data_IF_920636492201
#
_entry.id   IF_920636492201
#
_cell.length_a   1.000
_cell.length_b   1.000
_cell.length_c   1.000
_cell.angle_alpha   90.00
_cell.angle_beta   90.00
_cell.angle_gamma   90.00
#
_symmetry.space_group_name_H-M   'P 1'
#
loop_
_entity.id
_entity.type
_entity.pdbx_description
1 polymer ?
#
# COMPACT_ATOMS: atom_id res chain seq x y z
N UNK A 1 18.43 -10.73 -40.14
CA UNK A 1 16.84 -10.52 -40.05
C UNK A 1 16.47 -10.70 -38.73
N UNK A 2 16.39 -12.31 -38.32
CA UNK A 2 15.89 -12.98 -36.89
C UNK A 2 16.28 -12.17 -35.76
N UNK A 3 17.54 -12.11 -35.65
CA UNK A 3 17.80 -11.31 -34.14
C UNK A 3 17.55 -9.78 -34.28
N UNK A 4 17.32 -9.02 -35.19
CA UNK A 4 17.51 -7.51 -34.95
C UNK A 4 15.51 -7.84 -34.74
N UNK A 5 14.99 -8.25 -35.24
CA UNK A 5 13.45 -8.56 -34.97
C UNK A 5 12.94 -8.77 -33.68
N UNK A 6 13.87 -9.88 -33.40
CA UNK A 6 13.60 -10.06 -31.49
C UNK A 6 14.46 -9.09 -30.28
N UNK A 7 15.77 -8.60 -30.80
CA UNK A 7 15.69 -7.22 -30.12
C UNK A 7 15.29 -5.88 -30.22
N UNK A 8 14.27 -5.71 -31.09
CA UNK A 8 13.33 -4.87 -31.45
C UNK A 8 11.74 -4.86 -30.91
N UNK A 9 11.78 -6.34 -30.83
CA UNK A 9 10.32 -6.77 -30.05
C UNK A 9 10.18 -6.68 -28.21
N UNK A 10 11.81 -7.01 -27.86
CA UNK A 10 12.30 -7.30 -26.40
C UNK A 10 12.10 -5.72 -25.98
N UNK A 11 12.58 -4.74 -26.58
CA UNK A 11 13.30 -3.39 -26.66
C UNK A 11 12.06 -2.61 -26.45
N UNK A 12 10.76 -2.93 -27.18
CA UNK A 12 8.54 -1.83 -27.29
C UNK A 12 8.41 -2.83 -26.24
N UNK A 13 8.38 -4.45 -25.49
CA UNK A 13 8.05 -5.22 -24.15
C UNK A 13 8.37 -3.57 -23.25
N UNK A 14 10.01 -3.39 -23.32
CA UNK A 14 10.43 -2.84 -22.19
C UNK A 14 10.55 -1.90 -21.90
N UNK A 15 10.05 -1.03 -22.93
CA UNK A 15 9.49 0.58 -23.35
C UNK A 15 7.86 0.47 -22.25
N UNK A 16 7.02 -0.20 -22.83
CA UNK A 16 5.83 -0.20 -22.52
C UNK A 16 5.90 -1.07 -20.89
N UNK A 17 6.17 -1.65 -20.60
CA UNK A 17 6.34 -2.28 -18.86
C UNK A 17 7.00 -0.98 -18.24
N UNK A 18 7.87 -0.21 -18.78
CA UNK A 18 8.46 0.70 -17.62
C UNK A 18 7.36 1.96 -17.57
N UNK A 19 6.31 2.09 -19.29
CA UNK A 19 5.47 2.77 -18.68
C UNK A 19 4.25 2.89 -18.16
N UNK A 20 3.72 1.74 -17.97
CA UNK A 20 2.77 1.24 -17.27
C UNK A 20 3.23 1.03 -15.42
N UNK A 21 4.59 0.75 -15.50
CA UNK A 21 4.56 1.22 -13.67
C UNK A 21 4.86 2.20 -13.44
N UNK A 22 5.08 3.48 -14.61
CA UNK A 22 4.97 4.72 -13.97
C UNK A 22 3.85 5.35 -14.17
N UNK A 23 2.87 4.68 -14.57
CA UNK A 23 1.58 5.11 -14.82
C UNK A 23 0.42 4.91 -13.08
N UNK A 24 1.24 3.64 -12.40
CA UNK A 24 0.88 3.04 -11.14
C UNK A 24 1.44 3.95 -9.75
N UNK A 25 2.57 4.64 -10.14
CA UNK A 25 2.75 5.68 -9.43
C UNK A 25 2.23 7.01 -9.38
N UNK A 26 1.86 7.61 -10.89
CA UNK A 26 1.05 8.58 -10.69
C UNK A 26 -0.50 8.34 -10.32
N UNK A 27 -0.99 7.50 -10.12
CA UNK A 27 -2.46 7.26 -9.58
C UNK A 27 -2.22 7.08 -7.84
N UNK A 28 -1.10 6.65 -7.84
CA UNK A 28 -0.84 6.83 -6.42
C UNK A 28 -0.60 8.02 -5.98
N UNK A 29 0.04 9.14 -6.43
CA UNK A 29 0.30 10.51 -6.13
C UNK A 29 -1.23 11.04 -6.14
N UNK A 30 -1.71 11.03 -7.53
CA UNK A 30 -3.38 11.34 -7.76
C UNK A 30 -4.12 10.86 -6.29
N UNK A 31 -3.90 9.97 -5.85
CA UNK A 31 -5.15 9.13 -5.11
C UNK A 31 -4.76 9.96 -3.60
N UNK A 32 -3.08 10.55 -3.14
CA UNK A 32 -2.94 11.16 -1.91
C UNK A 32 -3.29 12.76 -2.03
N UNK A 33 -4.03 13.08 -3.34
CA UNK A 33 -3.88 14.59 -3.41
C UNK A 33 -5.28 14.50 -3.29
N UNK A 34 -6.10 13.33 -3.56
CA UNK A 34 -7.76 13.19 -3.35
C UNK A 34 -7.80 12.58 -1.90
N UNK A 35 -7.05 12.09 -1.52
CA UNK A 35 -7.10 11.92 0.28
C UNK A 35 -7.16 13.33 1.49
N UNK A 36 -5.91 13.71 0.88
CA UNK A 36 -5.89 14.99 1.65
C UNK A 36 -6.80 16.15 1.48
N UNK A 37 -7.52 16.01 0.24
CA UNK A 37 -9.15 16.51 0.22
C UNK A 37 -9.93 15.61 0.44
N UNK A 38 -10.26 14.70 1.65
CA UNK A 38 -11.34 13.98 2.10
C UNK A 38 -11.51 13.27 1.09
N UNK A 39 -11.44 13.32 -0.49
CA UNK A 39 -12.02 12.95 -1.59
C UNK A 39 -11.78 10.78 -1.26
N UNK A 40 -12.26 10.79 -0.63
CA UNK A 40 -11.78 9.35 -0.13
C UNK A 40 -12.73 8.21 -1.66
N UNK A 41 -13.67 8.13 -1.85
CA UNK A 41 -14.32 7.47 -3.09
C UNK A 41 -13.49 7.24 -4.52
N UNK A 42 -13.13 8.88 -4.73
CA UNK A 42 -12.32 8.99 -5.50
C UNK A 42 -10.71 8.09 -5.90
N UNK A 43 -10.15 8.22 -4.40
CA UNK A 43 -8.77 7.89 -4.18
C UNK A 43 -8.90 6.08 -4.16
N UNK A 44 -9.96 5.55 -3.38
CA UNK A 44 -9.84 4.46 -3.66
C UNK A 44 -9.97 3.54 -4.81
N UNK A 45 -10.59 4.56 -5.90
CA UNK A 45 -10.83 4.04 -7.47
C UNK A 45 -9.53 4.12 -8.28
N UNK A 46 -9.09 5.58 -7.95
CA UNK A 46 -7.59 5.23 -8.39
C UNK A 46 -6.19 4.42 -7.71
N UNK A 47 -6.62 4.18 -6.34
CA UNK A 47 -5.75 3.19 -5.90
C UNK A 47 -5.94 1.83 -6.39
N UNK A 48 -6.78 1.40 -6.47
CA UNK A 48 -7.44 0.12 -7.15
C UNK A 48 -6.84 0.01 -8.46
N UNK A 49 -7.16 0.82 -9.40
CA UNK A 49 -6.14 0.90 -10.61
C UNK A 49 -4.70 0.83 -10.33
N UNK A 50 -4.08 1.31 -9.81
CA UNK A 50 -2.93 1.43 -9.05
C UNK A 50 -2.47 -0.27 -9.00
N UNK A 51 -2.77 -0.32 -8.05
CA UNK A 51 -2.93 -1.87 -7.64
C UNK A 51 -2.70 -3.35 -8.56
N UNK A 52 -3.71 -3.14 -9.51
CA UNK A 52 -4.05 -4.17 -10.56
C UNK A 52 -2.78 -3.85 -11.21
N UNK A 53 -2.53 -2.58 -11.62
CA UNK A 53 -1.34 -2.04 -12.36
C UNK A 53 -0.12 -2.79 -12.12
N UNK A 54 0.35 -2.39 -10.93
CA UNK A 54 1.23 -3.37 -10.02
C UNK A 54 1.24 -5.17 -9.99
N UNK A 55 0.19 -5.20 -10.13
CA UNK A 55 0.32 -7.07 -10.02
C UNK A 55 0.50 -7.22 -11.63
N UNK A 56 -0.30 -6.71 -12.61
CA UNK A 56 -0.02 -6.77 -13.87
C UNK A 56 1.55 -6.77 -14.21
N UNK A 57 2.09 -5.94 -14.00
CA UNK A 57 3.63 -5.44 -14.09
C UNK A 57 4.57 -6.51 -12.95
N UNK A 58 3.85 -7.34 -12.43
CA UNK A 58 4.96 -8.11 -11.75
C UNK A 58 5.39 -7.58 -10.47
N UNK A 59 4.99 -6.44 -9.86
CA UNK A 59 5.70 -5.57 -9.00
C UNK A 59 4.80 -6.52 -7.82
N UNK A 60 3.84 -7.26 -7.62
CA UNK A 60 3.58 -7.90 -6.94
C UNK A 60 3.69 -7.84 -5.24
N UNK A 61 5.27 -7.74 -5.02
CA UNK A 61 5.77 -7.78 -3.79
C UNK A 61 6.84 -6.39 -4.09
N UNK A 62 6.10 -5.14 -3.93
CA UNK A 62 6.68 -3.99 -4.13
C UNK A 62 6.94 -2.77 -2.70
N UNK A 63 7.31 -2.02 -2.52
CA UNK A 63 7.70 -0.91 -1.78
C UNK A 63 6.72 -0.01 -1.87
N UNK A 64 6.34 0.26 -3.25
CA UNK A 64 5.29 1.25 -4.28
C UNK A 64 4.23 0.40 -4.16
N UNK A 65 3.94 -0.83 -4.33
CA UNK A 65 2.47 -1.23 -4.13
C UNK A 65 1.85 -1.26 -2.49
N UNK A 66 3.12 -1.50 -1.78
CA UNK A 66 2.73 -1.36 -0.32
C UNK A 66 2.76 -0.35 -0.01
N UNK A 67 3.13 1.24 -0.46
CA UNK A 67 2.61 2.25 -0.27
C UNK A 67 0.84 2.57 -0.61
N UNK A 68 0.64 2.09 -1.86
CA UNK A 68 -0.64 1.85 -2.53
C UNK A 68 -1.78 1.31 -1.33
N UNK A 69 -1.53 0.04 -1.26
CA UNK A 69 -2.50 -0.76 -0.30
C UNK A 69 -2.58 -0.17 1.22
N UNK A 70 -1.52 0.29 1.81
CA UNK A 70 -1.40 1.48 3.20
C UNK A 70 -2.32 2.44 3.01
N UNK A 71 -2.46 3.56 1.79
CA UNK A 71 -3.33 4.57 1.63
C UNK A 71 -4.95 3.90 1.24
N UNK A 72 -4.93 2.70 0.35
CA UNK A 72 -6.24 1.86 -0.02
C UNK A 72 -6.82 1.58 1.86
N UNK A 73 -5.97 0.89 2.46
CA UNK A 73 -6.74 1.11 3.63
C UNK A 73 -7.29 2.08 4.45
N UNK A 74 -6.45 2.82 4.54
CA UNK A 74 -6.62 3.93 5.26
C UNK A 74 -7.66 5.07 4.78
N UNK A 75 -8.25 5.14 3.61
CA UNK A 75 -8.87 5.37 2.28
C UNK A 75 -10.48 4.70 3.28
N UNK A 76 -10.13 3.03 3.32
CA UNK A 76 -11.34 2.52 3.70
C UNK A 76 -11.85 2.68 5.02
N UNK A 77 -10.72 2.47 6.14
CA UNK A 77 -10.89 3.16 7.65
C UNK A 77 -11.38 4.84 7.64
N UNK A 78 -11.09 5.52 6.90
CA UNK A 78 -11.89 6.78 6.59
C UNK A 78 -13.14 6.76 6.84
N UNK A 79 -13.46 6.06 5.77
CA UNK A 79 -15.33 5.82 5.24
C UNK A 79 -15.79 4.59 6.55
N UNK A 80 -15.06 4.30 7.76
CA UNK A 80 -15.97 3.51 8.61
C UNK A 80 -15.78 1.97 8.17
N UNK A 81 -15.04 1.50 6.90
CA UNK A 81 -15.28 0.57 5.91
C UNK A 81 -14.87 -0.70 6.37
N UNK A 82 -15.44 -2.17 6.45
CA UNK A 82 -14.41 -3.43 6.99
C UNK A 82 -13.13 -3.67 5.92
N UNK A 83 -13.47 -3.44 4.77
CA UNK A 83 -12.10 -3.62 3.21
C UNK A 83 -11.29 -3.14 4.50
N UNK A 84 -10.93 -1.85 4.84
CA UNK A 84 -9.84 -1.24 5.13
C UNK A 84 -8.86 -1.84 6.12
N UNK A 85 -9.28 -3.39 6.89
CA UNK A 85 -8.85 -3.89 7.82
C UNK A 85 -7.81 -4.71 6.44
N UNK A 86 -8.28 -5.78 5.42
CA UNK A 86 -7.74 -6.36 4.52
C UNK A 86 -6.27 -5.82 4.11
N UNK A 87 -6.55 -4.14 3.40
CA UNK A 87 -5.98 -3.43 2.80
C UNK A 87 -4.55 -3.32 3.82
N UNK A 88 -4.78 -2.46 5.13
CA UNK A 88 -4.36 -2.84 6.41
C UNK A 88 -3.08 -3.72 5.77
N UNK A 89 -3.74 -4.91 6.74
CA UNK A 89 -2.89 -6.12 6.99
C UNK A 89 -1.87 -6.11 5.59
N UNK A 90 -2.11 -6.33 4.48
CA UNK A 90 -1.54 -6.48 3.14
C UNK A 90 -0.35 -5.66 3.15
N UNK A 91 -0.73 -4.40 3.41
CA UNK A 91 0.27 -3.12 3.82
C UNK A 91 1.59 -3.66 4.96
N UNK A 92 1.04 -3.83 5.87
CA UNK A 92 2.10 -3.99 6.69
C UNK A 92 3.00 -5.29 6.69
N UNK A 93 1.93 -6.60 6.39
CA UNK A 93 2.81 -7.79 5.65
C UNK A 93 4.03 -7.63 5.01
N UNK A 94 3.69 -6.73 3.62
CA UNK A 94 4.51 -6.64 2.46
C UNK A 94 5.67 -5.88 2.87
N UNK A 95 5.22 -4.65 3.92
CA UNK A 95 6.30 -3.45 4.55
C UNK A 95 6.89 -4.34 5.68
N UNK A 96 6.67 -5.39 6.43
CA UNK A 96 7.52 -5.96 7.17
C UNK A 96 8.35 -7.38 6.71
N UNK A 97 7.83 -7.88 5.31
CA UNK A 97 8.75 -8.67 4.64
C UNK A 97 10.11 -8.10 3.77
N UNK A 98 9.66 -6.36 3.39
CA UNK A 98 10.46 -5.73 2.69
C UNK A 98 11.75 -4.55 3.09
N UNK A 99 11.17 -4.36 4.40
CA UNK A 99 11.77 -3.35 5.04
C UNK A 99 11.87 -3.69 6.97
N UNK A 100 11.46 -4.83 7.27
CA UNK A 100 11.92 -5.19 8.61
C UNK A 100 10.92 -4.62 9.77
N UNK A 101 10.79 -5.43 10.69
CA UNK A 101 10.19 -5.09 12.03
C UNK A 101 10.05 -3.59 12.24
N UNK A 102 11.18 -2.98 12.34
CA UNK A 102 11.86 -2.07 12.87
C UNK A 102 11.65 -0.76 12.21
N UNK A 103 11.06 -0.97 11.09
CA UNK A 103 10.67 0.13 10.16
C UNK A 103 9.49 1.24 9.83
N UNK A 104 9.92 2.22 10.03
CA UNK A 104 8.69 2.95 10.71
C UNK A 104 7.14 3.15 9.30
N UNK A 105 7.55 2.59 7.84
CA UNK A 105 6.52 2.39 7.94
C UNK A 105 5.86 1.22 7.60
N UNK A 106 6.37 -0.09 7.99
CA UNK A 106 5.59 -1.14 9.00
C UNK A 106 4.84 -1.12 10.18
N UNK A 107 5.22 -0.20 11.11
CA UNK A 107 4.80 0.12 12.41
C UNK A 107 3.50 1.53 11.72
N UNK A 108 3.79 1.94 10.96
CA UNK A 108 2.26 2.65 10.48
C UNK A 108 1.46 1.89 10.04
N UNK A 109 1.62 1.04 9.31
CA UNK A 109 0.60 0.30 9.14
C UNK A 109 0.36 -0.23 10.04
N UNK A 110 0.84 -0.88 10.84
CA UNK A 110 0.11 -1.73 11.56
C UNK A 110 -0.78 -0.70 12.86
N UNK A 111 -0.26 0.09 12.98
CA UNK A 111 -1.08 1.13 13.79
C UNK A 111 -2.08 1.42 12.93
N UNK A 112 -2.11 1.56 11.92
CA UNK A 112 -4.04 1.54 10.99
C UNK A 112 -4.57 0.48 11.24
N UNK A 113 -4.26 -1.04 11.38
CA UNK A 113 -4.90 -2.71 11.81
C UNK A 113 -5.37 -2.01 13.27
N UNK A 114 -4.90 -1.31 13.68
CA UNK A 114 -5.25 -0.99 15.55
C UNK A 114 -6.21 -0.08 14.97
N UNK A 115 -6.33 0.63 14.71
CA UNK A 115 -6.97 1.66 14.32
C UNK A 115 -8.70 1.08 13.48
N UNK A 116 -8.19 0.77 12.91
CA UNK A 116 -9.51 -0.53 12.27
C UNK A 116 -10.23 -1.25 13.87
N UNK A 117 -9.67 -1.86 14.14
CA UNK A 117 -10.08 -2.56 15.48
C UNK A 117 -10.90 -1.66 16.32
N UNK A 118 -10.32 -0.61 16.64
CA UNK A 118 -10.51 0.78 17.61
C UNK A 118 -12.16 1.44 16.77
N UNK A 119 -11.94 1.89 15.46
CA UNK A 119 -12.85 2.45 15.23
C UNK A 119 -14.13 1.81 14.42
N UNK A 120 -13.89 0.87 13.34
CA UNK A 120 -14.83 0.00 12.53
C UNK A 120 -15.25 -1.67 13.21
N UNK A 121 -14.61 -2.11 13.78
CA UNK A 121 -14.79 -3.34 15.02
C UNK A 121 -15.41 -3.15 16.31
N UNK A 122 -14.67 -1.88 16.89
CA UNK A 122 -15.10 -1.65 18.05
C UNK A 122 -14.78 -2.78 19.12
N UNK A 123 -13.48 -3.24 18.85
CA UNK A 123 -13.41 -4.31 19.71
C UNK A 123 -11.51 -3.92 20.32
N UNK A 124 -12.00 -3.20 21.31
CA UNK A 124 -10.99 -2.53 22.24
C UNK A 124 -9.81 -3.15 22.85
N UNK A 125 -10.24 -4.68 23.01
CA UNK A 125 -8.81 -5.36 23.96
C UNK A 125 -8.11 -5.24 22.76
N UNK A 126 -8.18 -5.52 21.11
CA UNK A 126 -7.88 -6.31 20.39
C UNK A 126 -6.93 -4.63 19.71
N UNK A 127 -7.64 -3.86 19.82
CA UNK A 127 -6.59 -2.47 19.70
C UNK A 127 -5.70 -1.96 20.25
N UNK A 128 -5.83 -2.09 21.66
CA UNK A 128 -5.33 -2.03 22.99
C UNK A 128 -3.68 -3.03 22.43
N UNK A 129 -4.30 -3.89 22.29
CA UNK A 129 -2.92 -4.98 21.63
C UNK A 129 -2.06 -4.64 20.81
N UNK A 130 -2.77 -4.19 20.06
CA UNK A 130 -1.90 -3.28 18.69
C UNK A 130 -0.91 -2.12 18.53
N UNK A 131 -2.03 -1.57 19.22
CA UNK A 131 -1.26 -0.26 19.66
C UNK A 131 0.30 -0.27 21.07
N UNK A 132 -0.21 -0.88 21.96
CA UNK A 132 0.91 -1.56 22.86
C UNK A 132 2.26 -2.31 21.86
N UNK A 133 2.22 -3.45 21.09
CA UNK A 133 2.81 -3.56 20.33
C UNK A 133 3.68 -2.72 19.34
N UNK A 134 2.93 -1.22 19.07
CA UNK A 134 3.38 -0.91 17.85
C UNK A 134 4.21 0.32 19.11
N UNK A 135 3.72 0.71 20.15
CA UNK A 135 4.58 1.63 21.12
C UNK A 135 5.80 0.72 21.14
N UNK A 136 5.93 -0.36 21.51
CA UNK A 136 7.21 -1.26 22.01
C UNK A 136 7.46 -0.94 20.68
N UNK A 137 7.22 -1.59 19.48
CA UNK A 137 8.58 -1.64 18.36
C UNK A 137 8.76 -0.07 18.29
N UNK A 138 8.03 1.03 18.41
CA UNK A 138 8.81 2.86 17.98
C UNK A 138 9.77 2.53 19.47
N UNK A 139 9.70 2.17 20.56
CA UNK A 139 10.58 2.65 21.25
C UNK A 139 12.02 1.49 21.49
N UNK A 140 12.19 0.65 20.33
CA UNK A 140 13.09 0.00 19.46
C UNK A 140 14.27 0.79 18.60
N UNK A 141 13.12 2.14 18.06
CA UNK A 141 13.99 2.53 17.29
C UNK A 141 14.73 4.01 17.47
N UNK A 142 14.02 4.48 18.45
CA UNK A 142 14.83 5.81 19.06
C UNK A 142 16.16 5.28 19.79
N UNK A 143 17.00 5.64 19.34
CA UNK A 143 18.14 6.08 20.20
C UNK A 143 18.16 6.25 21.36
#
# INVERSE_FOLDING_TARGET
>A
MRQFILSLLACLCLTAYSQTASQADLLVEEAQKLESKQDYPTAITKLKQADELYVKTGKTQSAERATCLHILGRCYLNLERPEGLTYTQMAADMRKTILGETNIKYISSLNNTGLYYLTVAKHYPKAAEIHSNTWELCSRIQP
#
